data_IF_531393194799
#
_entry.id   IF_531393194799
#
_cell.length_a   1.000
_cell.length_b   1.000
_cell.length_c   1.000
_cell.angle_alpha   90.00
_cell.angle_beta   90.00
_cell.angle_gamma   90.00
#
_symmetry.space_group_name_H-M   'P 1'
#
loop_
_entity.id
_entity.type
_entity.pdbx_description
1 polymer ?
#
# COMPACT_ATOMS: atom_id res chain seq x y z
N UNK A 1 6.71 -13.51 -13.52
CA UNK A 1 5.97 -12.39 -13.25
C UNK A 1 5.63 -11.52 -14.15
N UNK A 2 4.80 -10.20 -14.05
CA UNK A 2 4.61 -9.23 -14.88
C UNK A 2 4.21 -8.35 -14.25
N UNK A 3 4.90 -6.99 -14.55
CA UNK A 3 4.62 -5.71 -13.63
C UNK A 3 3.00 -4.86 -13.72
N UNK A 4 2.89 -5.37 -12.70
CA UNK A 4 1.20 -4.66 -12.37
C UNK A 4 1.29 -3.48 -11.62
N UNK A 5 2.35 -3.20 -11.07
CA UNK A 5 2.49 -1.82 -10.31
C UNK A 5 2.14 -0.58 -11.31
N UNK A 6 2.27 -1.18 -12.29
CA UNK A 6 2.59 0.26 -13.80
C UNK A 6 0.61 0.73 -14.03
N UNK A 7 -0.10 -0.65 -14.02
CA UNK A 7 -1.50 -0.49 -14.14
C UNK A 7 -2.17 0.85 -12.95
N UNK A 8 -1.56 0.41 -11.90
CA UNK A 8 -1.65 1.71 -10.36
C UNK A 8 -1.29 2.86 -11.07
N UNK A 9 0.18 2.57 -11.27
CA UNK A 9 0.65 4.26 -11.64
C UNK A 9 -0.13 5.16 -12.75
N UNK A 10 -0.76 4.75 -13.82
CA UNK A 10 -1.43 4.70 -14.65
C UNK A 10 -2.81 5.66 -14.69
N UNK A 11 -3.77 4.50 -13.51
CA UNK A 11 -4.47 4.80 -13.23
C UNK A 11 -4.79 6.08 -12.09
N UNK A 12 -3.64 6.26 -11.02
CA UNK A 12 -3.79 7.15 -10.36
C UNK A 12 -3.75 8.29 -11.23
N UNK A 13 -2.42 8.23 -12.13
CA UNK A 13 -2.37 9.39 -12.86
C UNK A 13 -3.20 10.13 -13.96
N UNK A 14 -4.16 9.03 -14.42
CA UNK A 14 -5.19 9.53 -14.94
C UNK A 14 -6.33 9.68 -14.53
N UNK A 15 -6.98 9.41 -13.12
CA UNK A 15 -7.41 10.11 -11.82
C UNK A 15 -7.49 11.63 -11.83
N UNK A 16 -5.33 11.65 -11.59
CA UNK A 16 -5.19 13.30 -11.30
C UNK A 16 -5.58 14.18 -12.34
N UNK A 17 -4.97 13.71 -13.81
CA UNK A 17 -5.50 14.38 -14.83
C UNK A 17 -7.56 14.94 -15.07
N UNK A 18 -7.77 13.57 -14.76
CA UNK A 18 -9.35 13.89 -14.54
C UNK A 18 -9.90 14.80 -13.69
N UNK A 19 -9.02 14.82 -12.38
CA UNK A 19 -10.06 16.04 -11.27
C UNK A 19 -9.34 17.10 -11.52
N UNK A 20 -8.34 17.72 -12.26
CA UNK A 20 -7.84 19.03 -12.98
C UNK A 20 -8.44 18.70 -14.13
N UNK A 21 -9.13 18.47 -14.83
CA UNK A 21 -9.65 19.18 -15.72
C UNK A 21 -11.31 18.98 -15.30
N UNK A 22 -11.60 18.63 -14.46
CA UNK A 22 -12.80 18.95 -13.59
C UNK A 22 -13.15 20.18 -13.09
N UNK A 23 -11.49 20.78 -12.42
CA UNK A 23 -11.10 22.36 -12.07
C UNK A 23 -10.85 23.39 -13.12
N UNK A 24 -10.83 23.10 -14.39
CA UNK A 24 -10.63 23.98 -15.13
C UNK A 24 -12.28 24.40 -16.15
N UNK A 25 -12.84 23.13 -15.63
CA UNK A 25 -14.68 23.43 -16.15
C UNK A 25 -15.09 23.82 -15.21
N UNK A 26 -15.13 23.51 -13.98
CA UNK A 26 -15.94 24.19 -12.13
C UNK A 26 -15.52 25.35 -12.85
N UNK A 27 -14.31 26.08 -12.96
CA UNK A 27 -13.65 27.44 -13.33
C UNK A 27 -14.90 28.29 -14.21
N UNK A 28 -15.19 27.23 -15.24
CA UNK A 28 -15.49 28.15 -16.63
C UNK A 28 -17.63 27.92 -16.13
N UNK A 29 -18.00 26.74 -16.16
CA UNK A 29 -19.02 26.37 -16.14
C UNK A 29 -19.84 26.74 -14.72
N UNK A 30 -19.36 27.23 -13.91
CA UNK A 30 -20.33 27.33 -12.29
C UNK A 30 -19.81 28.54 -11.90
N UNK A 31 -20.88 29.18 -11.02
CA UNK A 31 -20.49 30.49 -10.69
C UNK A 31 -19.49 29.69 -9.00
N UNK A 32 -18.75 30.87 -8.40
CA UNK A 32 -18.38 30.24 -7.43
C UNK A 32 -18.68 29.88 -6.01
N UNK A 33 -19.22 30.64 -6.07
CA UNK A 33 -20.88 30.79 -4.58
C UNK A 33 -21.88 29.74 -4.87
N UNK A 34 -21.86 29.38 -6.24
CA UNK A 34 -23.01 28.50 -6.20
C UNK A 34 -22.40 26.63 -6.29
N UNK A 35 -21.13 26.39 -5.17
CA UNK A 35 -20.54 25.53 -5.44
C UNK A 35 -19.54 25.28 -6.21
N UNK A 36 -18.95 26.31 -6.97
CA UNK A 36 -17.58 25.90 -8.16
C UNK A 36 -16.66 25.94 -7.24
N UNK A 37 -16.47 26.69 -6.18
CA UNK A 37 -15.46 26.72 -5.20
C UNK A 37 -15.24 25.35 -4.27
N UNK A 38 -16.30 24.62 -3.99
CA UNK A 38 -15.93 23.14 -3.00
C UNK A 38 -15.71 22.63 -4.25
N UNK A 39 -16.59 22.20 -5.33
CA UNK A 39 -16.04 21.46 -6.38
C UNK A 39 -14.33 21.63 -6.57
N UNK A 40 -13.61 22.87 -7.08
CA UNK A 40 -12.66 22.95 -6.78
C UNK A 40 -11.58 22.74 -6.27
N UNK A 41 -11.80 22.93 -5.03
CA UNK A 41 -11.24 22.30 -3.53
C UNK A 41 -11.07 21.22 -3.35
N UNK A 42 -12.33 20.22 -3.68
CA UNK A 42 -11.79 18.93 -3.40
C UNK A 42 -11.51 18.42 -4.88
N UNK A 43 -11.46 18.52 -5.88
CA UNK A 43 -11.06 17.81 -7.18
C UNK A 43 -9.36 18.70 -6.79
N UNK A 44 -9.00 19.60 -5.84
CA UNK A 44 -7.34 19.95 -6.19
C UNK A 44 -6.60 18.95 -5.22
N UNK A 45 -7.54 19.02 -3.89
CA UNK A 45 -7.12 17.33 -2.76
C UNK A 45 -7.02 16.38 -3.57
N UNK A 46 -7.73 16.13 -4.89
CA UNK A 46 -8.10 14.70 -4.75
C UNK A 46 -6.68 14.51 -6.03
N UNK A 47 -6.69 15.28 -6.59
CA UNK A 47 -5.41 15.62 -7.97
C UNK A 47 -4.51 15.01 -7.24
N UNK A 48 -3.80 16.04 -6.01
CA UNK A 48 -2.68 16.00 -5.44
C UNK A 48 -2.16 14.48 -4.71
N UNK A 49 -3.40 14.29 -4.03
CA UNK A 49 -3.52 12.48 -3.49
C UNK A 49 -2.76 11.85 -4.73
N UNK A 50 -3.46 11.78 -5.87
CA UNK A 50 -3.26 11.29 -6.75
C UNK A 50 -2.01 11.15 -7.48
N UNK A 51 -1.80 11.74 -7.47
CA UNK A 51 0.27 12.54 -8.24
C UNK A 51 0.72 11.92 -6.99
N UNK A 52 1.08 12.28 -5.84
CA UNK A 52 1.14 11.26 -4.69
C UNK A 52 1.72 10.18 -5.21
N UNK A 53 0.16 9.64 -4.64
CA UNK A 53 -0.16 8.06 -5.18
C UNK A 53 0.58 7.58 -6.71
N UNK A 54 0.60 8.49 -7.77
CA UNK A 54 1.34 8.07 -9.20
C UNK A 54 2.64 7.68 -8.35
N UNK A 55 3.02 8.71 -7.75
CA UNK A 55 4.46 8.61 -7.74
C UNK A 55 5.09 7.28 -7.14
N UNK A 56 4.25 6.96 -6.09
CA UNK A 56 4.63 5.82 -5.22
C UNK A 56 4.52 4.57 -5.85
N UNK A 57 3.47 4.48 -6.70
CA UNK A 57 3.61 3.48 -7.51
C UNK A 57 4.68 3.25 -8.61
N UNK A 58 4.91 4.63 -9.08
CA UNK A 58 5.73 4.63 -10.53
C UNK A 58 7.20 4.15 -9.13
N UNK A 59 7.28 4.56 -8.33
CA UNK A 59 8.89 4.00 -7.57
C UNK A 59 9.00 2.23 -7.42
N UNK A 60 7.39 2.14 -7.06
CA UNK A 60 7.87 0.39 -6.91
C UNK A 60 7.84 -0.17 -8.34
N UNK A 61 7.39 0.32 -8.98
CA UNK A 61 7.17 0.09 -10.72
C UNK A 61 8.63 -0.35 -11.47
N UNK A 62 9.30 0.69 -11.27
CA UNK A 62 10.74 1.00 -11.36
C UNK A 62 11.62 0.11 -10.76
N UNK A 63 11.70 -0.56 -9.47
CA UNK A 63 12.37 -0.92 -8.95
C UNK A 63 11.99 -2.91 -9.12
N UNK A 64 10.78 -3.02 -9.29
CA UNK A 64 10.09 -4.49 -9.53
C UNK A 64 10.85 -4.94 -11.30
N UNK A 65 10.54 -4.16 -12.44
CA UNK A 65 11.42 -3.97 -13.30
C UNK A 65 13.07 -4.27 -13.17
N UNK A 66 13.35 -3.63 -12.60
CA UNK A 66 14.78 -3.32 -12.03
C UNK A 66 15.38 -4.93 -11.94
N UNK A 67 14.63 -5.62 -11.14
CA UNK A 67 14.97 -6.74 -10.42
C UNK A 67 14.46 -7.64 -11.19
N UNK A 68 13.05 -8.15 -12.20
CA UNK A 68 13.07 -8.56 -12.94
C UNK A 68 13.88 -8.84 -14.04
N UNK A 69 13.91 -7.69 -14.72
CA UNK A 69 15.65 -8.00 -15.54
C UNK A 69 16.60 -8.62 -14.76
N UNK A 70 17.04 -8.60 -13.90
CA UNK A 70 18.07 -9.08 -13.24
C UNK A 70 19.53 -8.55 -12.82
N UNK A 71 18.98 -7.05 -12.32
CA UNK A 71 19.44 -6.31 -12.58
C UNK A 71 19.82 -6.30 -10.96
N UNK A 72 21.33 -6.48 -10.83
CA UNK A 72 22.01 -6.55 -8.98
C UNK A 72 21.40 -7.77 -8.30
N UNK A 73 20.92 -8.52 -8.71
CA UNK A 73 19.88 -9.67 -8.31
C UNK A 73 21.25 -10.36 -7.27
N UNK A 74 20.89 -10.58 -6.00
CA UNK A 74 21.82 -11.34 -5.29
C UNK A 74 21.48 -12.65 -4.91
N UNK A 75 20.15 -13.06 -5.06
CA UNK A 75 19.49 -14.17 -4.79
C UNK A 75 18.25 -14.65 -5.75
N UNK A 76 17.74 -15.42 -5.64
CA UNK A 76 16.60 -15.93 -6.77
C UNK A 76 16.45 -17.30 -5.37
N UNK A 77 15.17 -17.19 -4.80
CA UNK A 77 14.54 -18.51 -4.06
C UNK A 77 13.61 -18.75 -4.60
N UNK A 78 13.23 -20.00 -4.74
CA UNK A 78 12.05 -20.67 -4.95
C UNK A 78 11.60 -21.63 -3.77
N UNK A 79 10.27 -21.33 -3.21
CA UNK A 79 9.79 -22.19 -2.20
C UNK A 79 8.60 -23.49 -2.56
N UNK A 80 8.28 -24.60 -1.67
CA UNK A 80 7.19 -25.47 -2.19
C UNK A 80 5.92 -24.63 -1.59
N UNK A 81 5.13 -25.01 -2.47
CA UNK A 81 3.90 -24.65 -2.46
C UNK A 81 2.98 -24.73 -1.09
N UNK A 82 3.36 -25.80 -0.08
CA UNK A 82 3.19 -26.10 1.26
C UNK A 82 3.63 -25.19 2.18
N UNK A 83 4.94 -24.44 1.88
CA UNK A 83 5.64 -23.51 3.34
C UNK A 83 4.95 -21.79 2.92
N UNK A 84 4.54 -22.30 1.82
CA UNK A 84 3.92 -20.40 1.50
C UNK A 84 2.45 -20.82 2.02
N UNK A 85 1.71 -21.55 1.90
CA UNK A 85 0.25 -21.07 2.42
C UNK A 85 0.35 -20.94 4.60
N UNK A 86 0.73 -21.52 4.81
CA UNK A 86 1.33 -21.52 6.02
C UNK A 86 1.52 -20.29 6.69
N UNK A 87 2.74 -19.67 5.61
CA UNK A 87 3.16 -18.14 6.16
C UNK A 87 2.00 -16.86 5.61
N UNK A 88 1.04 -17.46 4.44
CA UNK A 88 0.06 -16.41 4.23
C UNK A 88 -1.17 -15.76 5.13
N UNK A 89 -1.18 -17.30 5.97
CA UNK A 89 -2.80 -17.33 6.90
C UNK A 89 -2.17 -16.09 8.05
N UNK A 90 -1.08 -16.33 8.90
CA UNK A 90 -0.70 -15.25 9.93
C UNK A 90 -0.25 -14.05 9.15
N UNK A 91 -0.05 -13.50 7.80
CA UNK A 91 0.21 -12.23 7.77
C UNK A 91 -0.93 -11.72 7.54
N UNK A 92 -1.60 -11.98 6.76
CA UNK A 92 -3.12 -11.76 6.61
C UNK A 92 -4.03 -10.96 7.50
N UNK A 93 -4.33 -12.03 8.94
CA UNK A 93 -4.31 -11.59 9.83
C UNK A 93 -4.03 -10.89 10.32
N UNK A 94 -2.47 -10.11 10.84
CA UNK A 94 -2.69 -8.98 10.99
C UNK A 94 -3.25 -7.63 10.31
N UNK A 95 -3.16 -7.92 9.20
CA UNK A 95 -3.35 -6.70 7.74
C UNK A 95 -4.57 -6.65 8.16
N UNK A 96 -5.25 -7.65 8.44
CA UNK A 96 -7.28 -7.51 8.70
C UNK A 96 -7.79 -6.81 9.58
N UNK A 97 -6.96 -6.87 10.95
CA UNK A 97 -7.42 -6.74 12.16
C UNK A 97 -7.21 -5.02 12.09
N UNK A 98 -5.75 -4.49 11.70
CA UNK A 98 -5.31 -3.64 11.23
C UNK A 98 -6.37 -2.20 10.38
N UNK A 99 -6.56 -2.81 9.31
CA UNK A 99 -7.36 -2.13 8.35
C UNK A 99 -9.07 -1.85 8.94
N UNK A 100 -9.53 -3.01 9.77
CA UNK A 100 -10.95 -2.91 10.16
C UNK A 100 -10.83 -1.81 11.87
N UNK A 101 -9.78 -1.59 12.74
CA UNK A 101 -10.01 -0.80 13.47
C UNK A 101 -9.79 0.93 13.12
N UNK A 102 -8.69 0.67 12.03
CA UNK A 102 -8.85 2.42 11.41
C UNK A 102 -10.28 2.66 10.28
N UNK A 103 -10.92 1.44 10.42
CA UNK A 103 -12.14 1.72 9.36
C UNK A 103 -12.99 2.32 10.61
N UNK A 104 -13.50 1.31 11.58
CA UNK A 104 -14.37 1.69 12.44
C UNK A 104 -13.90 3.02 13.48
N UNK A 105 -13.00 3.36 13.91
CA UNK A 105 -12.57 4.83 13.93
C UNK A 105 -12.71 5.88 13.09
N UNK A 106 -12.50 5.96 11.87
CA UNK A 106 -12.80 6.61 10.79
C UNK A 106 -14.73 6.98 9.80
N UNK A 107 -15.12 5.67 10.29
CA UNK A 107 -16.63 5.54 10.17
C UNK A 107 -17.66 5.79 11.27
N UNK A 108 -16.54 5.72 12.38
CA UNK A 108 -17.39 6.53 13.38
C UNK A 108 -17.45 8.24 13.47
N UNK A 109 -16.18 8.70 13.39
CA UNK A 109 -16.09 9.76 13.47
C UNK A 109 -16.88 10.47 12.09
N UNK A 110 -17.52 9.78 11.03
CA UNK A 110 -17.95 10.52 9.64
C UNK A 110 -19.61 9.74 10.36
N UNK A 111 -19.94 9.17 10.57
CA UNK A 111 -21.10 9.08 11.47
C UNK A 111 -21.82 10.17 12.22
N UNK A 112 -20.47 10.60 13.38
CA UNK A 112 -21.23 11.76 14.21
C UNK A 112 -21.38 12.66 13.20
N UNK A 113 -20.73 12.99 12.28
CA UNK A 113 -20.81 14.63 11.04
C UNK A 113 -21.77 14.67 10.74
N UNK A 114 -22.00 13.03 10.44
CA UNK A 114 -23.25 13.01 9.21
C UNK A 114 -24.72 13.28 10.55
N UNK A 115 -25.11 12.67 11.47
CA UNK A 115 -25.59 13.24 12.41
C UNK A 115 -25.92 14.48 13.27
N UNK A 116 -24.98 15.18 13.21
CA UNK A 116 -24.63 16.43 13.97
C UNK A 116 -25.05 17.26 12.43
N UNK A 117 -25.14 17.01 11.24
CA UNK A 117 -25.22 17.75 9.93
C UNK A 117 -26.65 17.78 9.74
N UNK A 118 -27.79 16.29 10.01
CA UNK A 118 -28.85 16.46 10.15
C UNK A 118 -29.52 16.69 10.87
N UNK A 119 -28.91 17.16 12.56
CA UNK A 119 -29.67 17.84 13.13
C UNK A 119 -29.50 19.63 12.83
N UNK A 120 -28.44 19.98 12.72
CA UNK A 120 -27.92 21.22 12.67
C UNK A 120 -27.99 21.98 11.35
N UNK A 121 -27.93 20.97 10.30
CA UNK A 121 -27.17 21.61 8.80
C UNK A 121 -28.74 22.34 8.21
N UNK A 122 -29.41 22.37 8.34
CA UNK A 122 -31.00 22.49 7.94
C UNK A 122 -31.08 21.95 6.11
N UNK A 123 -31.83 22.88 5.60
CA UNK A 123 -31.93 22.22 3.99
C UNK A 123 -30.66 21.89 3.69
N UNK A 124 -29.41 22.25 4.03
CA UNK A 124 -28.09 22.11 3.15
C UNK A 124 -27.48 21.15 4.18
N UNK A 125 -27.54 20.60 4.94
CA UNK A 125 -27.14 19.54 6.10
C UNK A 125 -27.90 17.86 5.04
N UNK A 126 -29.12 18.07 4.96
CA UNK A 126 -29.44 16.67 4.47
C UNK A 126 -28.61 16.56 3.15
N UNK A 127 -28.56 17.50 2.16
CA UNK A 127 -28.06 16.93 1.05
C UNK A 127 -26.25 16.85 1.54
N UNK A 128 -25.75 17.40 2.03
CA UNK A 128 -24.36 17.41 3.06
C UNK A 128 -23.80 15.98 3.43
N UNK A 129 -25.05 15.67 4.19
CA UNK A 129 -25.37 14.31 4.40
C UNK A 129 -25.34 13.51 3.70
N UNK A 130 -25.96 13.02 3.09
CA UNK A 130 -25.95 11.95 1.49
C UNK A 130 -24.94 12.00 1.14
N UNK A 131 -23.75 13.13 0.40
CA UNK A 131 -22.87 13.15 -0.05
C UNK A 131 -22.08 12.80 0.94
N UNK A 132 -21.86 12.95 2.25
CA UNK A 132 -20.77 12.00 3.57
C UNK A 132 -21.27 10.37 3.44
N UNK A 133 -22.67 10.17 3.61
CA UNK A 133 -22.77 8.83 3.65
C UNK A 133 -22.50 7.54 2.25
N UNK A 134 -22.63 8.51 1.03
CA UNK A 134 -22.06 7.93 -0.10
C UNK A 134 -20.22 7.63 -0.38
N UNK A 135 -19.50 8.67 0.23
CA UNK A 135 -18.31 8.99 0.54
C UNK A 135 -17.81 7.77 1.68
N UNK A 136 -18.45 7.04 2.74
CA UNK A 136 -18.50 6.46 3.68
C UNK A 136 -18.98 5.18 3.25
N UNK A 137 -19.80 5.00 2.12
CA UNK A 137 -20.11 3.58 1.33
C UNK A 137 -19.05 3.32 0.52
N UNK A 138 -18.25 4.24 -0.58
CA UNK A 138 -17.13 4.07 -0.83
C UNK A 138 -15.68 3.59 -0.24
N UNK A 139 -15.76 4.14 1.08
CA UNK A 139 -14.51 3.88 1.72
C UNK A 139 -15.08 1.93 2.37
N UNK A 140 -16.15 1.89 2.72
CA UNK A 140 -16.59 0.59 3.80
C UNK A 140 -15.86 -0.23 2.05
N UNK A 141 -16.72 0.01 0.99
CA UNK A 141 -16.65 -1.04 -0.10
C UNK A 141 -15.28 -1.47 -0.16
N UNK A 142 -13.83 -0.42 -0.09
CA UNK A 142 -12.68 -0.18 -0.16
C UNK A 142 -12.36 -1.45 0.65
N UNK A 143 -12.75 -0.85 1.94
CA UNK A 143 -12.02 -1.53 3.52
C UNK A 143 -12.54 -3.13 3.17
N UNK A 144 -13.62 -3.21 2.18
CA UNK A 144 -14.06 -4.59 2.56
C UNK A 144 -13.70 -5.58 1.31
N UNK A 145 -13.29 -4.90 0.39
CA UNK A 145 -12.56 -5.25 -1.43
C UNK A 145 -11.15 -5.88 -1.07
N UNK A 146 -11.01 -4.89 -0.44
CA UNK A 146 -8.70 -4.35 -0.73
C UNK A 146 -8.53 -6.09 0.22
N UNK A 147 -8.92 -6.14 1.64
CA UNK A 147 -8.36 -7.82 2.23
C UNK A 147 -8.89 -9.14 1.13
N UNK A 148 -10.13 -8.84 0.43
CA UNK A 148 -10.09 -10.24 0.12
C UNK A 148 -9.48 -10.18 -1.47
N UNK A 149 -9.14 -8.87 -1.81
CA UNK A 149 -8.07 -8.79 -3.10
C UNK A 149 -6.61 -9.08 -2.72
N UNK A 150 -6.54 -8.70 -1.73
CA UNK A 150 -4.99 -9.35 -1.18
C UNK A 150 -4.99 -10.59 -0.56
N UNK A 151 -6.11 -11.22 0.21
CA UNK A 151 -5.67 -12.62 0.28
C UNK A 151 -5.67 -13.57 -1.06
N UNK A 152 -6.60 -13.44 -2.00
CA UNK A 152 -6.81 -13.80 -3.23
C UNK A 152 -5.14 -14.01 -3.73
N UNK A 153 -4.98 -12.53 -4.32
CA UNK A 153 -3.19 -12.56 -4.62
C UNK A 153 -2.26 -13.31 -3.85
N UNK A 154 -2.48 -13.61 -2.21
CA UNK A 154 -1.62 -14.16 -1.47
C UNK A 154 -1.56 -15.83 -2.08
N UNK A 155 -2.73 -16.25 -1.89
CA UNK A 155 -2.48 -17.34 -2.15
C UNK A 155 -2.27 -18.25 -3.81
N UNK A 156 -2.49 -16.87 -4.29
CA UNK A 156 -2.10 -16.96 -5.95
C UNK A 156 -0.52 -16.85 -6.68
N UNK A 157 0.08 -15.94 -5.67
CA UNK A 157 1.22 -15.75 -5.59
C UNK A 157 2.41 -16.70 -5.92
N UNK A 158 3.17 -16.54 -7.08
CA UNK A 158 4.41 -17.53 -7.19
C UNK A 158 5.36 -17.70 -5.73
N UNK A 159 5.53 -18.48 -5.36
CA UNK A 159 5.85 -18.60 -4.17
C UNK A 159 8.18 -19.19 -4.32
N UNK A 160 8.30 -17.35 -5.07
CA UNK A 160 9.18 -16.85 -5.60
C UNK A 160 10.14 -15.51 -4.31
N UNK A 161 10.71 -15.49 -4.19
CA UNK A 161 11.74 -14.24 -3.69
C UNK A 161 13.27 -14.08 -3.91
N UNK A 162 13.26 -12.91 -4.90
CA UNK A 162 13.81 -12.18 -5.28
C UNK A 162 14.48 -11.46 -4.57
N UNK A 163 15.64 -11.46 -4.28
CA UNK A 163 16.81 -10.09 -3.49
C UNK A 163 17.70 -9.79 -4.35
N UNK A 164 17.53 -8.58 -4.47
CA UNK A 164 18.24 -7.73 -5.24
C UNK A 164 18.62 -6.34 -4.38
N UNK A 165 20.03 -5.63 -4.62
CA UNK A 165 20.48 -4.63 -4.22
C UNK A 165 19.90 -3.64 -3.61
N UNK A 166 18.69 -3.20 -4.43
CA UNK A 166 17.79 -2.15 -4.44
C UNK A 166 16.54 -2.34 -4.20
N UNK A 167 15.82 -3.94 -3.63
CA UNK A 167 15.22 -3.90 -3.35
C UNK A 167 14.61 -5.40 -2.74
N UNK A 168 13.33 -6.18 -2.41
CA UNK A 168 13.58 -7.58 -2.45
C UNK A 168 11.71 -7.70 -3.23
N UNK A 169 11.45 -8.28 -3.89
CA UNK A 169 10.63 -8.86 -4.18
C UNK A 169 10.04 -10.30 -3.23
N UNK A 170 8.51 -9.84 -2.58
CA UNK A 170 8.14 -11.73 -1.67
C UNK A 170 6.68 -11.53 -1.96
N UNK A 171 6.39 -12.92 -2.82
CA UNK A 171 5.29 -13.08 -2.90
C UNK A 171 4.35 -12.07 -4.01
N UNK A 172 5.13 -11.39 -4.80
CA UNK A 172 4.15 -10.84 -5.49
C UNK A 172 4.55 -9.22 -5.31
N UNK A 173 4.76 -8.72 -4.14
CA UNK A 173 4.83 -7.39 -3.21
C UNK A 173 6.31 -7.26 -3.39
N UNK A 174 6.19 -6.16 -4.18
CA UNK A 174 8.06 -5.24 -4.01
C UNK A 174 8.16 -4.19 -3.05
N UNK A 175 8.94 -4.35 -2.63
CA UNK A 175 9.88 -3.71 -0.94
C UNK A 175 10.58 -2.92 -1.95
N UNK A 176 10.66 -1.86 -2.20
CA UNK A 176 12.03 -0.74 -2.51
C UNK A 176 12.84 -0.67 -1.20
N UNK A 177 14.48 -1.06 -1.41
CA UNK A 177 15.37 -0.16 -0.23
C UNK A 177 15.06 1.05 0.22
N UNK A 178 14.73 1.84 -1.03
CA UNK A 178 14.55 3.44 -0.81
C UNK A 178 13.46 3.96 -1.59
N UNK A 179 12.23 4.28 -1.31
CA UNK A 179 11.41 5.15 -1.80
C UNK A 179 11.20 6.18 -1.52
N UNK A 180 10.21 7.23 -2.02
CA UNK A 180 9.63 8.15 -1.21
C UNK A 180 8.90 8.52 -0.42
N UNK A 181 8.38 6.94 0.40
CA UNK A 181 7.93 6.86 1.66
C UNK A 181 8.65 5.69 2.63
N UNK A 182 9.40 5.17 2.02
CA UNK A 182 9.67 3.79 2.64
C UNK A 182 11.87 3.93 2.31
N UNK A 183 12.09 3.71 3.30
CA UNK A 183 13.67 3.75 3.62
C UNK A 183 14.03 2.03 4.33
N UNK A 184 15.06 1.25 4.30
CA UNK A 184 15.37 -0.05 4.57
C UNK A 184 16.53 0.65 5.87
N UNK A 185 16.45 0.08 6.88
CA UNK A 185 17.22 0.30 8.17
C UNK A 185 18.05 -0.22 8.12
N UNK A 186 17.87 -2.13 7.88
CA UNK A 186 19.13 -3.03 7.79
C UNK A 186 18.09 -4.02 8.10
N UNK A 187 19.48 -5.38 7.58
CA UNK A 187 18.59 -6.80 7.46
C UNK A 187 19.60 -7.68 8.47
N UNK A 188 18.23 -8.42 9.05
CA UNK A 188 19.11 -9.18 10.18
C UNK A 188 18.57 -10.57 10.32
N UNK A 189 20.12 -11.58 10.26
CA UNK A 189 19.63 -12.88 9.63
C UNK A 189 19.20 -13.61 11.32
N UNK A 190 18.04 -14.30 11.57
CA UNK A 190 17.74 -14.99 12.55
C UNK A 190 18.04 -16.42 12.20
N UNK A 191 18.96 -17.20 13.21
CA UNK A 191 19.04 -18.64 13.12
C UNK A 191 18.15 -19.56 13.38
N UNK A 192 18.23 -20.83 12.53
CA UNK A 192 16.97 -21.73 13.20
C UNK A 192 16.89 -22.22 14.59
N UNK A 193 15.51 -21.94 14.94
CA UNK A 193 15.11 -22.52 16.33
C UNK A 193 14.59 -23.51 16.38
N UNK A 194 14.73 -24.81 16.66
CA UNK A 194 14.06 -26.37 17.00
C UNK A 194 12.46 -25.89 16.55
N UNK A 195 11.81 -25.10 16.34
CA UNK A 195 10.38 -24.89 15.82
C UNK A 195 10.13 -24.25 14.73
N UNK A 196 11.14 -23.50 14.20
CA UNK A 196 11.27 -22.13 13.06
C UNK A 196 12.63 -22.18 12.26
N UNK A 197 12.17 -22.22 10.84
CA UNK A 197 12.94 -22.36 9.81
C UNK A 197 13.86 -20.69 9.78
N UNK A 198 14.95 -20.76 9.84
CA UNK A 198 15.92 -19.47 9.80
C UNK A 198 15.13 -18.57 8.50
N UNK A 199 15.27 -17.39 9.17
CA UNK A 199 14.80 -15.90 8.66
C UNK A 199 15.59 -14.81 8.37
N UNK A 200 15.29 -14.57 7.37
CA UNK A 200 16.11 -13.11 6.68
C UNK A 200 15.27 -12.08 6.87
N UNK A 201 15.54 -11.05 8.02
CA UNK A 201 14.23 -10.16 8.16
C UNK A 201 14.95 -8.77 7.81
N UNK A 202 14.00 -8.10 6.82
CA UNK A 202 14.50 -6.68 6.63
C UNK A 202 13.27 -5.27 7.17
N UNK A 203 14.22 -4.66 7.81
CA UNK A 203 13.56 -3.55 8.68
C UNK A 203 13.19 -2.97 8.22
N UNK A 204 12.47 -1.47 7.97
CA UNK A 204 11.77 -0.85 7.16
C UNK A 204 11.42 0.18 7.80
N UNK A 205 11.48 1.43 7.86
CA UNK A 205 10.96 2.42 8.33
C UNK A 205 9.52 3.31 7.45
N UNK A 206 8.58 2.79 7.08
CA UNK A 206 7.80 4.02 6.83
C UNK A 206 7.31 5.71 7.11
N UNK A 207 7.16 6.38 6.14
CA UNK A 207 6.68 7.90 6.77
C UNK A 207 5.03 7.55 6.46
N UNK A 208 4.09 7.64 7.14
CA UNK A 208 2.85 7.23 7.67
C UNK A 208 2.14 8.65 7.59
N UNK A 209 3.44 9.33 8.09
CA UNK A 209 2.41 11.17 8.39
C UNK A 209 3.88 11.97 8.35
N UNK A 210 2.90 13.27 8.61
CA UNK A 210 3.93 14.39 9.05
C UNK A 210 4.59 14.08 10.48
N UNK A 211 6.10 13.35 10.46
CA UNK A 211 6.71 13.19 11.34
C UNK A 211 6.11 11.74 12.27
N UNK A 212 5.34 11.07 11.41
CA UNK A 212 5.33 9.74 11.95
C UNK A 212 6.08 8.26 10.94
N UNK A 213 6.97 8.27 11.95
CA UNK A 213 7.63 6.82 10.67
C UNK A 213 7.48 5.80 12.07
N UNK A 214 6.89 4.66 11.07
CA UNK A 214 6.72 3.39 11.55
C UNK A 214 7.15 2.27 11.26
N UNK A 215 7.94 1.72 12.23
CA UNK A 215 9.03 0.23 11.47
C UNK A 215 7.85 -0.73 11.21
N UNK A 216 8.41 -1.15 10.37
CA UNK A 216 7.93 -2.83 9.97
C UNK A 216 8.84 -3.52 9.06
N UNK A 217 8.61 -4.97 9.29
CA UNK A 217 9.59 -5.88 8.95
C UNK A 217 9.05 -6.78 7.90
N UNK A 218 9.87 -7.43 7.17
CA UNK A 218 9.38 -8.28 5.99
C UNK A 218 10.43 -9.12 6.18
N UNK A 219 9.91 -10.44 6.67
CA UNK A 219 10.43 -12.00 7.05
C UNK A 219 10.68 -12.88 6.13
N UNK A 220 11.37 -13.08 5.64
CA UNK A 220 12.03 -13.94 4.74
C UNK A 220 12.48 -15.27 4.70
N UNK A 221 11.59 -16.49 4.75
CA UNK A 221 12.01 -17.51 5.12
C UNK A 221 13.08 -17.81 4.38
N UNK A 222 14.65 -18.64 4.84
CA UNK A 222 15.44 -18.93 4.33
C UNK A 222 15.14 -20.51 3.77
N UNK A 223 15.52 -20.59 2.46
CA UNK A 223 15.91 -22.03 2.20
C UNK A 223 16.54 -23.33 2.86
N UNK A 224 16.92 -24.56 2.80
CA UNK A 224 17.42 -25.41 3.42
C UNK A 224 18.83 -25.49 2.46
N UNK A 225 19.99 -25.32 3.29
CA UNK A 225 20.92 -25.18 2.01
C UNK A 225 22.06 -23.71 1.59
N UNK A 226 21.08 -22.50 2.12
CA UNK A 226 20.80 -21.21 1.43
C UNK A 226 21.92 -20.45 2.82
N UNK A 227 21.65 -20.57 4.01
CA UNK A 227 22.23 -20.48 5.59
C UNK A 227 23.32 -19.37 5.32
N UNK A 228 24.49 -19.71 4.57
CA UNK A 228 25.46 -18.67 4.62
C UNK A 228 25.31 -17.74 3.50
N UNK A 229 24.58 -18.21 2.34
CA UNK A 229 24.75 -17.15 1.67
C UNK A 229 23.48 -15.85 2.26
N UNK A 230 22.49 -16.64 3.14
CA UNK A 230 21.41 -15.29 3.61
C UNK A 230 22.65 -14.99 4.83
N UNK A 231 23.31 -15.14 5.35
CA UNK A 231 24.41 -14.48 6.43
C UNK A 231 25.29 -13.52 5.34
N UNK A 232 25.46 -14.03 4.11
CA UNK A 232 26.59 -12.86 3.65
C UNK A 232 25.64 -11.49 3.19
N UNK A 233 24.56 -11.96 2.34
CA UNK A 233 23.49 -10.58 2.03
C UNK A 233 23.42 -10.48 3.50
N UNK A 234 22.86 -10.68 4.67
CA UNK A 234 22.76 -9.36 5.73
C UNK A 234 24.16 -8.72 5.94
N UNK A 235 25.11 -9.51 5.70
CA UNK A 235 26.57 -8.29 6.02
C UNK A 235 26.48 -7.33 5.04
N UNK A 236 25.88 -7.27 3.48
CA UNK A 236 26.06 -6.52 2.62
C UNK A 236 25.38 -5.83 2.80
N UNK A 237 23.53 -5.52 3.36
CA UNK A 237 22.61 -5.22 3.27
C UNK A 237 22.77 -4.73 4.67
N UNK A 238 23.17 -5.12 5.80
CA UNK A 238 23.27 -4.38 7.14
C UNK A 238 24.05 -2.98 7.38
#
# INVERSE_FOLDING_TARGET
MQNHEWKWAYLAAGGAVFFILLIAFANQAMDGMSGGYAVMFVSFFLAVTLVAVSLLFWSRARTMDAILEGQNLLAHWTYSAEDSLASAGREFFEYREANRALFMVVGGFFLIAIVLLLIFGGEAGVLTSLVLIGAVGIIALVAWGAPRLVYSRAIRASPEAFIASNGVIYREAVYPFRSFLNRLEGVSYQDTTPDTQALLIFSFIQVVGLYILRPYEVRIPVPGGEESHARDIALVLG
#
